data_IF_983928657147
#
_entry.id   IF_983928657147
#
_cell.length_a   1.000
_cell.length_b   1.000
_cell.length_c   1.000
_cell.angle_alpha   90.00
_cell.angle_beta   90.00
_cell.angle_gamma   90.00
#
_symmetry.space_group_name_H-M   'P 1'
#
loop_
_entity.id
_entity.type
_entity.pdbx_description
1 polymer ?
#
# COMPACT_ATOMS: atom_id res chain seq x y z
N UNK A 1 19.71 -11.37 -12.96
CA UNK A 1 18.55 -11.21 -13.92
C UNK A 1 17.28 -10.96 -12.77
N UNK A 2 16.87 -9.81 -13.04
CA UNK A 2 15.78 -9.16 -12.16
C UNK A 2 14.53 -9.84 -13.00
N UNK A 3 13.90 -10.36 -11.83
CA UNK A 3 12.23 -10.95 -11.91
C UNK A 3 11.64 -9.25 -12.18
N UNK A 4 11.09 -9.72 -13.69
CA UNK A 4 9.71 -8.67 -13.87
C UNK A 4 8.65 -8.44 -12.75
N UNK A 5 9.29 -7.00 -12.00
CA UNK A 5 8.38 -6.80 -10.31
C UNK A 5 7.05 -6.17 -11.11
N UNK A 6 6.48 -6.95 -10.95
CA UNK A 6 5.01 -6.49 -11.91
C UNK A 6 4.27 -5.20 -10.33
N UNK A 7 4.52 -4.28 -10.72
CA UNK A 7 4.21 -2.96 -9.93
C UNK A 7 2.50 -3.27 -9.25
N UNK A 8 2.20 -4.00 -8.83
CA UNK A 8 1.01 -3.62 -7.85
C UNK A 8 -0.25 -3.04 -7.47
N UNK A 9 -1.48 -2.58 -8.21
CA UNK A 9 -2.14 -1.76 -8.01
C UNK A 9 -2.99 -1.31 -6.57
N UNK A 10 -2.39 -2.64 -6.11
CA UNK A 10 -2.57 -2.85 -4.28
C UNK A 10 -2.19 -2.06 -3.72
N UNK A 11 -2.97 -1.06 -2.70
CA UNK A 11 -2.05 -0.67 -1.97
C UNK A 11 -2.13 -0.34 -0.58
N UNK A 12 -3.09 -1.58 0.07
CA UNK A 12 -2.95 -1.85 1.30
C UNK A 12 -3.69 -3.42 1.17
N UNK A 13 -3.05 -4.37 2.32
CA UNK A 13 -3.63 -5.90 2.82
C UNK A 13 -4.80 -6.02 2.43
N UNK A 14 -5.88 -5.46 2.51
CA UNK A 14 -7.33 -5.89 2.51
C UNK A 14 -8.51 -4.83 1.57
N UNK A 15 -9.16 -5.46 0.94
CA UNK A 15 -9.80 -4.02 0.00
C UNK A 15 -11.31 -4.15 1.68
N UNK A 16 -11.41 -3.12 1.77
CA UNK A 16 -12.83 -3.05 3.08
C UNK A 16 -13.72 -2.69 2.22
N UNK A 17 -14.07 -2.21 1.20
CA UNK A 17 -14.91 -0.90 0.33
C UNK A 17 -14.56 -0.50 -1.23
N UNK A 18 -15.36 -0.62 -1.58
CA UNK A 18 -15.50 0.11 -3.18
C UNK A 18 -16.56 0.06 -3.53
N UNK A 19 -16.88 1.25 -4.19
CA UNK A 19 -17.92 2.40 -4.81
C UNK A 19 -17.38 2.98 -6.07
N UNK A 20 -17.65 3.40 -7.20
CA UNK A 20 -17.83 4.26 -8.14
C UNK A 20 -16.45 5.82 -8.15
N UNK A 21 -16.78 6.06 -6.47
CA UNK A 21 -15.87 7.05 -6.10
C UNK A 21 -14.33 6.90 -5.42
N UNK A 22 -14.18 5.94 -4.85
CA UNK A 22 -13.66 5.60 -3.73
C UNK A 22 -13.32 3.96 -3.35
N UNK A 23 -12.50 3.41 -3.14
CA UNK A 23 -11.47 2.65 -2.81
C UNK A 23 -11.11 2.51 -1.15
N UNK A 24 -11.28 1.62 -0.10
CA UNK A 24 -11.20 1.82 1.44
C UNK A 24 -10.33 0.36 1.58
N UNK A 25 -9.02 0.64 1.71
CA UNK A 25 -8.12 -0.42 1.80
C UNK A 25 -7.65 -0.68 3.84
N UNK A 26 -7.53 -2.00 4.29
CA UNK A 26 -7.21 -1.76 5.65
C UNK A 26 -5.66 -2.36 4.93
N UNK A 27 -4.53 -1.77 5.92
CA UNK A 27 -3.15 -2.05 6.02
C UNK A 27 -2.58 -2.56 7.28
N UNK A 28 -2.26 -3.62 7.19
CA UNK A 28 -1.81 -4.26 8.66
C UNK A 28 -0.40 -5.16 8.23
N UNK A 29 0.62 -4.42 8.50
CA UNK A 29 1.81 -5.14 8.49
C UNK A 29 2.02 -5.46 9.82
N UNK A 30 3.07 -6.86 10.22
CA UNK A 30 3.70 -7.18 11.38
C UNK A 30 5.35 -6.36 11.17
N UNK A 31 5.61 -6.55 12.03
CA UNK A 31 7.32 -5.56 12.18
C UNK A 31 7.76 -6.59 11.07
N UNK A 32 8.76 -6.06 9.85
CA UNK A 32 9.72 -6.65 9.13
C UNK A 32 8.42 -7.01 7.82
N UNK A 33 7.40 -7.01 7.79
CA UNK A 33 6.61 -6.75 6.65
C UNK A 33 6.30 -5.80 5.52
N UNK A 34 6.01 -5.66 4.42
CA UNK A 34 5.68 -4.61 3.65
C UNK A 34 4.53 -5.02 3.26
N UNK A 35 3.92 -3.96 1.87
CA UNK A 35 2.89 -4.50 0.92
C UNK A 35 3.56 -4.17 -0.59
N UNK A 36 5.39 -4.50 -0.39
CA UNK A 36 6.14 -4.27 -1.89
C UNK A 36 5.88 -3.25 -2.63
N UNK A 37 6.25 -3.22 -4.07
CA UNK A 37 6.44 -1.74 -4.61
C UNK A 37 5.01 -1.93 -5.26
N UNK A 38 4.33 -1.08 -5.03
CA UNK A 38 3.07 -0.70 -5.87
C UNK A 38 2.88 1.00 -5.99
N UNK A 39 1.83 0.71 -7.55
CA UNK A 39 1.61 2.26 -7.46
C UNK A 39 0.19 2.97 -7.10
N UNK A 40 0.08 4.22 -6.66
CA UNK A 40 -1.04 5.19 -6.15
C UNK A 40 -1.11 5.72 -7.59
N UNK A 41 -2.38 4.99 -8.64
CA UNK A 41 -3.15 5.45 -9.33
C UNK A 41 -4.20 6.57 -9.38
N UNK A 42 -4.83 6.97 -8.25
CA UNK A 42 -5.29 7.73 -7.62
C UNK A 42 -5.04 8.55 -6.50
N UNK A 43 -5.32 9.72 -6.86
CA UNK A 43 -5.16 10.76 -5.17
C UNK A 43 -5.76 9.79 -4.08
N UNK A 44 -5.36 10.10 -2.97
CA UNK A 44 -5.25 9.31 -2.10
C UNK A 44 -4.79 10.16 -0.19
N UNK A 45 -5.38 9.13 0.55
CA UNK A 45 -4.92 9.92 1.86
C UNK A 45 -4.93 8.64 2.59
N UNK A 46 -3.96 8.82 3.39
CA UNK A 46 -3.51 7.62 4.49
C UNK A 46 -4.09 8.04 6.35
N UNK A 47 -4.73 7.34 6.54
CA UNK A 47 -5.19 7.22 8.30
C UNK A 47 -4.50 6.25 8.90
N UNK A 48 -3.71 6.55 9.68
CA UNK A 48 -2.62 5.66 11.14
C UNK A 48 -3.69 5.40 11.85
N UNK A 49 -4.28 4.18 12.30
CA UNK A 49 -4.70 3.86 13.63
C UNK A 49 -3.86 3.07 14.11
N UNK A 50 -3.91 3.66 15.69
CA UNK A 50 -2.59 2.98 16.48
C UNK A 50 -1.58 3.08 16.12
N UNK A 51 -0.74 2.79 17.06
CA UNK A 51 1.38 2.73 17.41
C UNK A 51 1.95 1.78 16.21
N UNK A 52 3.13 2.57 15.56
CA UNK A 52 3.67 1.99 15.14
C UNK A 52 4.54 2.97 14.36
N UNK A 53 5.88 2.39 13.72
CA UNK A 53 6.47 3.11 12.76
C UNK A 53 6.76 2.69 11.34
N UNK A 54 6.04 3.67 10.61
CA UNK A 54 6.60 2.98 8.90
C UNK A 54 7.67 3.71 8.21
N UNK A 55 8.13 3.04 7.72
CA UNK A 55 8.82 3.50 6.31
C UNK A 55 8.26 3.70 4.68
N UNK A 56 8.56 4.85 4.30
CA UNK A 56 8.60 4.69 2.69
C UNK A 56 9.78 4.79 2.44
N UNK A 57 9.96 3.92 1.01
CA UNK A 57 10.79 4.34 -0.24
C UNK A 57 10.24 4.00 -1.29
N UNK A 58 10.86 5.05 -2.19
CA UNK A 58 9.92 4.97 -3.47
C UNK A 58 10.84 4.25 -4.31
N UNK A 59 10.57 4.52 -5.88
CA UNK A 59 11.83 3.37 -6.86
C UNK A 59 13.15 3.44 -6.49
N UNK A 60 13.33 4.58 -6.13
CA UNK A 60 14.88 5.11 -6.16
C UNK A 60 15.40 4.92 -4.39
N UNK A 61 14.66 4.03 -3.89
CA UNK A 61 14.86 4.18 -2.40
C UNK A 61 14.62 4.92 -1.29
#
# INVERSE_FOLDING_TARGET
MEANKTISSEVGTQLLFENERVRVWDLRLAPGESTGLHRHEHDYLYVVIGDGRLQAADAEG
#
